data_IF_461462315387
#
_entry.id   IF_461462315387
#
_cell.length_a   1.000
_cell.length_b   1.000
_cell.length_c   1.000
_cell.angle_alpha   90.00
_cell.angle_beta   90.00
_cell.angle_gamma   90.00
#
_symmetry.space_group_name_H-M   'P 1'
#
loop_
_entity.id
_entity.type
_entity.pdbx_description
1 polymer ?
#
# COMPACT_ATOMS: atom_id res chain seq x y z
N UNK A 1 31.32 -12.90 10.86
CA UNK A 1 30.19 -13.51 12.30
C UNK A 1 29.75 -11.98 12.78
N UNK A 2 27.92 -11.94 13.10
CA UNK A 2 27.73 -10.99 13.93
C UNK A 2 27.13 -11.37 14.88
N UNK A 3 26.70 -11.13 16.51
CA UNK A 3 25.92 -11.91 17.01
C UNK A 3 25.49 -10.61 18.42
N UNK A 4 24.01 -10.42 18.42
CA UNK A 4 23.37 -9.48 19.77
C UNK A 4 23.40 -10.02 20.17
N UNK A 5 23.66 -9.51 21.52
CA UNK A 5 23.15 -10.00 22.90
C UNK A 5 22.24 -8.97 23.44
N UNK A 6 21.56 -8.19 22.76
CA UNK A 6 20.32 -7.38 22.74
C UNK A 6 19.18 -8.46 22.55
N UNK A 7 18.90 -8.70 21.27
CA UNK A 7 17.77 -9.47 20.99
C UNK A 7 17.90 -10.91 20.45
N UNK A 8 19.29 -11.76 20.59
CA UNK A 8 19.60 -12.84 20.21
C UNK A 8 19.65 -12.67 18.45
N UNK A 9 20.08 -11.95 18.07
CA UNK A 9 20.00 -11.56 16.25
C UNK A 9 21.30 -12.25 16.07
N UNK A 10 21.75 -13.32 15.09
CA UNK A 10 23.54 -13.50 14.58
C UNK A 10 23.80 -14.14 13.25
N UNK A 11 24.75 -14.01 12.65
CA UNK A 11 24.95 -14.90 11.81
C UNK A 11 26.21 -14.13 10.80
N UNK A 12 26.23 -14.60 9.49
CA UNK A 12 27.63 -13.76 8.55
C UNK A 12 26.77 -13.06 7.84
N UNK A 13 27.36 -12.22 7.09
CA UNK A 13 27.19 -10.49 6.80
C UNK A 13 25.96 -10.84 5.67
N UNK A 14 25.72 -12.35 4.88
CA UNK A 14 25.10 -12.23 4.43
C UNK A 14 22.94 -12.17 4.61
N UNK A 15 23.30 -12.66 6.37
CA UNK A 15 22.07 -12.99 6.85
C UNK A 15 22.06 -11.44 7.48
N UNK A 16 23.08 -10.43 8.08
CA UNK A 16 23.52 -9.38 8.39
C UNK A 16 22.23 -8.74 7.36
N UNK A 17 22.45 -8.53 6.35
CA UNK A 17 22.28 -7.68 4.96
C UNK A 17 20.51 -7.97 4.28
N UNK A 18 20.07 -9.39 4.48
CA UNK A 18 19.05 -9.90 4.53
C UNK A 18 18.16 -9.88 5.38
N UNK A 19 18.59 -9.06 7.23
CA UNK A 19 17.31 -8.73 8.12
C UNK A 19 17.68 -7.73 8.08
N UNK A 20 19.06 -6.88 7.80
CA UNK A 20 18.77 -5.12 7.92
C UNK A 20 18.05 -4.84 6.76
N UNK A 21 18.37 -5.03 5.33
CA UNK A 21 17.45 -4.46 4.40
C UNK A 21 16.43 -5.15 4.10
N UNK A 22 16.21 -6.29 4.73
CA UNK A 22 15.09 -6.72 4.49
C UNK A 22 14.99 -7.66 2.96
N UNK A 23 16.15 -7.98 2.52
CA UNK A 23 16.28 -8.71 1.06
C UNK A 23 16.12 -10.22 1.05
N UNK A 24 16.06 -10.58 0.00
CA UNK A 24 16.08 -12.18 -0.07
C UNK A 24 17.69 -12.59 -0.32
N UNK A 25 17.27 -13.60 0.27
CA UNK A 25 19.35 -14.11 -0.10
C UNK A 25 20.01 -13.79 -1.49
N UNK A 26 19.22 -13.76 -2.54
CA UNK A 26 19.49 -13.33 -4.08
C UNK A 26 19.72 -12.35 -3.90
N UNK A 27 18.54 -11.25 -2.92
CA UNK A 27 18.85 -9.62 -3.13
C UNK A 27 20.56 -9.15 -2.43
N UNK A 28 20.14 -9.93 -1.05
CA UNK A 28 21.48 -9.47 -0.69
C UNK A 28 22.87 -9.95 -1.36
N UNK A 29 23.00 -11.05 -1.40
CA UNK A 29 24.09 -12.08 -2.46
C UNK A 29 24.53 -10.60 -3.57
N UNK A 30 23.33 -10.39 -4.58
CA UNK A 30 24.13 -9.43 -5.32
C UNK A 30 24.85 -7.77 -5.21
N UNK A 31 23.67 -7.45 -3.84
CA UNK A 31 24.02 -5.99 -3.09
C UNK A 31 25.40 -6.25 -2.63
N UNK A 32 25.85 -7.36 -2.02
CA UNK A 32 27.23 -7.55 -1.57
C UNK A 32 28.43 -7.62 -2.64
N UNK A 33 28.17 -8.31 -3.64
CA UNK A 33 28.65 -9.19 -4.67
C UNK A 33 29.23 -7.01 -5.60
N UNK A 34 28.01 -6.54 -5.76
CA UNK A 34 27.79 -5.17 -6.28
C UNK A 34 29.07 -4.47 -5.75
N UNK A 35 29.24 -4.38 -4.38
CA UNK A 35 29.97 -3.74 -3.18
C UNK A 35 31.89 -4.02 -3.50
N UNK A 36 31.28 -5.60 -3.26
CA UNK A 36 33.01 -5.92 -3.71
C UNK A 36 33.45 -5.88 -4.59
N UNK A 37 33.16 -5.79 -5.98
CA UNK A 37 33.17 -5.80 -7.09
C UNK A 37 33.65 -6.90 -7.83
N UNK A 38 32.52 -7.88 -6.89
CA UNK A 38 32.77 -9.12 -7.28
C UNK A 38 31.75 -9.70 -8.45
N UNK A 39 32.24 -10.50 -9.85
CA UNK A 39 31.13 -10.82 -10.86
C UNK A 39 30.40 -12.08 -10.02
N UNK A 40 29.15 -12.44 -9.82
CA UNK A 40 28.76 -13.58 -9.26
C UNK A 40 28.74 -14.44 -10.53
N UNK A 41 29.01 -15.66 -10.57
CA UNK A 41 29.06 -16.52 -11.57
C UNK A 41 27.70 -16.82 -12.07
N UNK A 42 27.59 -16.62 -13.47
CA UNK A 42 26.15 -16.61 -13.86
C UNK A 42 25.78 -17.87 -13.55
N UNK A 43 23.95 -17.98 -12.81
CA UNK A 43 23.45 -19.58 -12.62
C UNK A 43 23.18 -19.65 -14.07
N UNK A 44 23.04 -20.93 -14.62
CA UNK A 44 22.42 -21.28 -15.59
C UNK A 44 21.19 -21.68 -15.02
N UNK A 45 20.42 -20.62 -15.53
CA UNK A 45 18.80 -20.54 -15.38
C UNK A 45 18.46 -21.07 -16.70
N UNK A 46 17.87 -22.42 -16.42
CA UNK A 46 16.45 -22.99 -17.42
C UNK A 46 16.28 -21.84 -18.29
N UNK A 47 15.76 -22.19 -19.43
CA UNK A 47 15.44 -21.42 -20.84
C UNK A 47 14.56 -20.26 -19.97
N UNK A 48 13.12 -21.53 -19.50
CA UNK A 48 12.25 -20.85 -19.37
C UNK A 48 12.43 -19.91 -18.52
N UNK A 49 12.89 -20.46 -17.19
CA UNK A 49 13.46 -18.93 -15.74
C UNK A 49 14.37 -17.85 -16.65
N UNK A 50 15.13 -17.79 -17.50
CA UNK A 50 15.59 -16.61 -18.22
C UNK A 50 14.54 -15.76 -18.83
N UNK A 51 13.24 -16.71 -19.57
CA UNK A 51 12.41 -15.89 -20.75
C UNK A 51 11.29 -15.73 -19.09
N UNK A 52 11.17 -15.65 -18.22
CA UNK A 52 10.13 -15.35 -16.88
C UNK A 52 11.14 -13.87 -16.45
N UNK A 53 12.06 -13.87 -16.22
CA UNK A 53 13.27 -12.78 -15.63
C UNK A 53 13.16 -12.12 -16.61
N UNK A 54 13.49 -12.07 -17.67
CA UNK A 54 13.33 -11.00 -18.97
C UNK A 54 12.00 -10.40 -19.42
N UNK A 55 10.97 -11.27 -19.09
CA UNK A 55 9.49 -10.66 -18.64
C UNK A 55 9.75 -9.82 -18.10
N UNK A 56 9.65 -10.31 -16.89
CA UNK A 56 9.38 -9.05 -15.40
C UNK A 56 10.51 -7.76 -15.38
N UNK A 57 11.45 -8.04 -16.02
CA UNK A 57 12.35 -6.48 -16.32
C UNK A 57 11.40 -6.18 -16.99
N UNK A 58 10.98 -6.17 -18.23
CA UNK A 58 10.28 -5.81 -19.24
C UNK A 58 8.79 -4.78 -18.83
N UNK A 59 8.13 -5.83 -17.78
CA UNK A 59 7.03 -5.24 -17.03
C UNK A 59 7.43 -3.86 -15.95
N UNK A 60 9.09 -4.19 -15.43
CA UNK A 60 8.86 -3.45 -14.59
C UNK A 60 9.67 -2.10 -15.15
N UNK A 61 9.95 -2.25 -16.43
CA UNK A 61 10.64 -1.12 -17.57
C UNK A 61 8.94 -0.05 -17.64
N UNK A 62 7.95 -1.38 -17.87
CA UNK A 62 7.18 -0.55 -18.80
C UNK A 62 6.46 0.80 -17.54
N UNK A 63 6.08 0.05 -16.52
CA UNK A 63 4.99 0.75 -15.63
C UNK A 63 6.30 1.42 -14.66
N UNK A 64 7.54 1.81 -15.00
CA UNK A 64 8.28 3.17 -14.57
C UNK A 64 8.21 3.85 -15.73
N UNK A 65 7.74 3.53 -17.18
CA UNK A 65 7.88 4.30 -18.32
C UNK A 65 5.95 5.16 -17.89
N UNK A 66 5.13 4.38 -17.75
CA UNK A 66 3.81 4.53 -17.51
C UNK A 66 3.61 5.58 -15.92
N UNK A 67 4.48 5.40 -15.08
CA UNK A 67 4.45 6.36 -13.61
C UNK A 67 5.19 7.92 -14.29
N UNK A 68 6.47 7.51 -15.04
CA UNK A 68 6.93 9.01 -15.78
C UNK A 68 5.96 9.76 -16.22
N UNK A 69 5.42 9.35 -17.29
CA UNK A 69 4.63 9.53 -18.27
C UNK A 69 3.17 9.96 -17.35
N UNK A 70 2.24 9.45 -16.65
CA UNK A 70 1.21 9.76 -15.50
C UNK A 70 1.81 11.28 -14.66
N UNK A 71 3.09 11.05 -13.96
CA UNK A 71 3.85 11.98 -13.55
C UNK A 71 4.05 13.38 -14.36
N UNK A 72 4.45 13.52 -15.60
CA UNK A 72 4.55 14.33 -16.61
C UNK A 72 3.09 14.95 -16.69
N UNK A 73 2.63 14.22 -17.41
CA UNK A 73 1.32 14.59 -17.96
C UNK A 73 0.37 15.59 -16.64
N UNK A 74 0.62 14.99 -15.35
CA UNK A 74 0.11 16.38 -14.00
C UNK A 74 0.43 17.92 -14.29
N UNK A 75 1.60 17.57 -14.89
CA UNK A 75 2.35 18.92 -15.13
C UNK A 75 2.33 19.88 -16.21
N UNK A 76 1.19 19.24 -17.15
CA UNK A 76 0.77 20.11 -18.27
C UNK A 76 -0.34 20.39 -18.20
N UNK A 77 -0.58 21.43 -18.93
CA UNK A 77 -2.03 22.34 -19.04
C UNK A 77 -3.35 21.67 -18.53
N UNK A 78 -3.01 20.42 -19.12
CA UNK A 78 -4.57 19.49 -19.10
C UNK A 78 -4.14 18.79 -18.01
N UNK A 79 -2.97 18.36 -16.83
CA UNK A 79 -2.94 18.12 -15.56
C UNK A 79 -3.30 18.75 -14.41
N UNK A 80 -4.04 20.05 -14.54
CA UNK A 80 -4.00 20.86 -13.68
C UNK A 80 -5.32 20.81 -12.88
N UNK A 81 -6.13 20.09 -13.21
CA UNK A 81 -7.25 19.34 -12.63
C UNK A 81 -7.13 18.65 -11.54
N UNK A 82 -5.76 17.93 -11.66
CA UNK A 82 -5.21 16.58 -11.22
C UNK A 82 -4.50 17.27 -9.85
N UNK A 83 -3.22 18.47 -10.55
CA UNK A 83 -2.57 18.97 -9.58
C UNK A 83 -3.64 19.84 -8.43
N UNK A 84 -4.57 20.54 -8.98
CA UNK A 84 -5.34 21.32 -7.90
C UNK A 84 -6.19 20.12 -6.79
N UNK A 85 -6.58 19.04 -7.30
CA UNK A 85 -7.10 18.05 -6.42
C UNK A 85 -6.19 17.42 -5.39
N UNK A 86 -4.53 17.33 -5.92
CA UNK A 86 -4.09 17.12 -4.57
C UNK A 86 -3.15 18.37 -4.45
N UNK A 87 -3.19 19.17 -4.16
CA UNK A 87 -2.32 20.45 -3.47
C UNK A 87 -3.95 20.56 -2.82
N UNK A 88 -4.70 21.45 -3.72
CA UNK A 88 -5.84 22.30 -2.89
C UNK A 88 -6.73 21.61 -2.05
N UNK A 89 -7.43 20.10 -2.69
CA UNK A 89 -8.43 20.01 -2.04
C UNK A 89 -7.46 18.78 -0.95
N UNK A 90 -6.64 18.44 -1.74
CA UNK A 90 -5.84 17.51 -0.59
C UNK A 90 -5.10 17.93 0.51
N UNK A 91 -4.24 19.13 0.26
CA UNK A 91 -3.14 19.43 1.16
C UNK A 91 -2.12 19.11 0.68
N UNK A 92 -1.62 18.23 -0.23
CA UNK A 92 -0.40 17.71 -0.53
C UNK A 92 0.44 18.37 -0.77
N UNK A 93 2.22 18.82 -0.72
CA UNK A 93 2.63 19.54 -0.96
C UNK A 93 3.55 19.10 -2.40
N UNK A 94 4.40 19.87 -2.87
CA UNK A 94 4.92 19.20 -4.20
C UNK A 94 5.68 18.18 -3.90
N UNK A 95 6.56 17.85 -2.64
CA UNK A 95 7.96 16.95 -1.94
C UNK A 95 7.13 15.74 -2.12
N UNK A 96 5.52 15.67 -1.62
CA UNK A 96 4.75 14.80 -0.53
C UNK A 96 4.70 14.16 -2.34
N UNK A 97 3.45 15.04 -3.23
CA UNK A 97 3.59 14.72 -4.95
C UNK A 97 4.53 14.09 -5.56
N UNK A 98 5.88 14.14 -5.54
CA UNK A 98 7.33 13.94 -6.22
C UNK A 98 7.38 12.35 -5.45
N UNK A 99 7.36 12.63 -3.93
CA UNK A 99 7.71 11.27 -3.16
C UNK A 99 6.61 9.94 -3.43
N UNK A 100 5.68 10.27 -3.51
CA UNK A 100 4.73 9.17 -3.99
C UNK A 100 4.71 9.04 -5.61
N UNK A 101 5.07 9.70 -6.75
CA UNK A 101 5.14 9.85 -7.82
C UNK A 101 3.59 9.61 -8.45
N UNK A 102 3.31 10.80 -7.52
CA UNK A 102 1.30 11.05 -8.41
C UNK A 102 1.67 11.83 -9.62
N UNK A 103 0.52 11.18 -10.30
CA UNK A 103 0.30 11.47 -11.69
C UNK A 103 -1.08 11.46 -12.40
N UNK A 104 -1.04 12.13 -13.44
CA UNK A 104 -2.87 12.28 -13.87
C UNK A 104 -2.34 11.46 -15.15
N UNK A 105 -3.49 10.42 -15.28
CA UNK A 105 -4.09 9.68 -16.81
C UNK A 105 -5.48 10.64 -17.60
N UNK A 106 -5.06 10.93 -18.37
CA UNK A 106 -5.93 11.99 -19.30
C UNK A 106 -7.19 11.69 -19.49
N UNK A 107 -8.16 12.79 -19.74
CA UNK A 107 -9.73 12.39 -20.10
C UNK A 107 -9.44 11.34 -21.71
N UNK A 108 -8.68 11.52 -22.56
CA UNK A 108 -8.50 10.43 -23.85
C UNK A 108 -7.91 9.20 -23.70
N UNK A 109 -8.32 8.39 -24.23
CA UNK A 109 -8.52 6.58 -23.84
C UNK A 109 -7.43 5.96 -24.44
N UNK A 110 -6.22 6.33 -24.93
CA UNK A 110 -5.80 6.01 -25.48
C UNK A 110 -4.26 6.35 -25.66
N UNK A 111 -4.03 7.49 -25.06
CA UNK A 111 -2.89 8.02 -24.53
C UNK A 111 -1.59 7.31 -24.48
N UNK A 112 -1.69 7.02 -23.35
CA UNK A 112 -0.59 6.06 -22.34
C UNK A 112 -0.21 5.02 -23.58
N UNK A 113 -1.26 4.71 -24.55
CA UNK A 113 -1.18 3.32 -25.10
C UNK A 113 -0.57 3.73 -26.40
N UNK A 114 -0.48 4.51 -27.08
CA UNK A 114 -0.38 5.16 -28.34
C UNK A 114 1.19 5.67 -27.85
N UNK A 115 1.46 6.39 -26.26
CA UNK A 115 3.20 6.61 -26.16
C UNK A 115 4.28 5.15 -25.84
N UNK A 116 3.58 3.93 -25.50
CA UNK A 116 3.99 2.85 -25.41
C UNK A 116 4.03 1.99 -26.51
N UNK A 117 3.28 2.28 -28.04
CA UNK A 117 3.42 2.01 -28.65
C UNK A 117 4.24 2.58 -29.86
N UNK A 118 4.82 3.90 -29.42
CA UNK A 118 5.91 4.83 -30.00
C UNK A 118 7.31 4.17 -29.18
N UNK A 119 6.98 3.82 -28.11
CA UNK A 119 8.35 3.22 -27.38
C UNK A 119 8.87 1.87 -27.87
N UNK A 120 7.96 0.91 -28.87
CA UNK A 120 8.61 -0.04 -29.30
C UNK A 120 7.65 -1.37 -28.63
N UNK A 121 6.63 -0.79 -27.83
CA UNK A 121 5.89 -2.22 -27.18
C UNK A 121 5.06 -2.81 -27.98
N UNK A 122 4.49 -4.01 -28.52
CA UNK A 122 3.79 -4.86 -28.80
C UNK A 122 2.75 -4.79 -28.38
N UNK A 123 1.20 -5.20 -29.16
CA UNK A 123 0.26 -5.22 -28.38
C UNK A 123 -0.10 -6.39 -27.38
N UNK A 124 0.57 -7.35 -27.78
CA UNK A 124 0.79 -8.73 -27.15
C UNK A 124 1.32 -8.79 -25.65
N UNK A 125 2.32 -7.98 -25.61
CA UNK A 125 3.32 -7.86 -24.55
C UNK A 125 2.30 -6.61 -23.54
N UNK A 126 1.64 -5.59 -24.22
CA UNK A 126 0.96 -4.64 -23.59
C UNK A 126 -0.67 -4.91 -22.58
N UNK A 127 -1.09 -6.66 -23.54
CA UNK A 127 -2.29 -6.41 -22.93
C UNK A 127 -1.72 -7.42 -21.83
N UNK A 128 -0.97 -8.06 -21.27
CA UNK A 128 -0.21 -8.06 -20.17
C UNK A 128 0.05 -7.59 -18.78
N UNK A 129 0.00 -5.72 -19.80
CA UNK A 129 0.65 -5.11 -18.42
C UNK A 129 -0.09 -4.39 -17.35
N UNK A 130 -1.89 -4.59 -18.05
CA UNK A 130 -2.66 -4.40 -16.77
C UNK A 130 -2.61 -2.89 -17.27
N UNK A 131 -2.17 -2.18 -17.87
CA UNK A 131 -2.37 -0.61 -17.98
C UNK A 131 -3.02 -0.63 -19.40
N UNK A 132 -2.98 -1.26 -20.28
CA UNK A 132 -4.44 -1.40 -21.46
C UNK A 132 -5.19 -2.14 -21.88
N UNK A 133 -6.37 -2.20 -22.69
CA UNK A 133 -6.62 -3.50 -23.06
C UNK A 133 -6.76 -3.14 -24.54
N UNK A 134 -6.39 -4.47 -25.11
CA UNK A 134 -6.43 -4.33 -26.66
C UNK A 134 -7.51 -5.12 -27.41
N UNK A 135 -8.14 -3.95 -28.18
CA UNK A 135 -9.70 -3.99 -28.65
C UNK A 135 -9.42 -4.49 -30.40
N UNK A 136 -9.95 -4.44 -30.91
CA UNK A 136 -10.57 -4.97 -32.59
C UNK A 136 -10.02 -3.44 -33.03
N UNK A 137 -10.04 -2.17 -32.87
CA UNK A 137 -9.44 -0.98 -33.28
C UNK A 137 -8.29 -0.38 -32.65
N UNK A 138 -7.95 -1.26 -31.74
CA UNK A 138 -6.74 -1.18 -30.93
C UNK A 138 -6.79 -1.10 -29.61
N UNK A 139 -5.56 -0.59 -28.53
CA UNK A 139 -5.29 -0.24 -27.31
C UNK A 139 -6.06 0.84 -26.67
N UNK A 140 -6.65 0.60 -25.88
CA UNK A 140 -7.40 1.56 -24.64
C UNK A 140 -6.95 1.36 -23.46
N UNK A 141 -6.92 2.61 -22.78
CA UNK A 141 -5.87 2.93 -21.91
C UNK A 141 -7.12 2.36 -20.58
N UNK A 142 -6.72 1.85 -19.78
CA UNK A 142 -7.61 1.27 -18.13
C UNK A 142 -7.89 2.45 -17.56
N UNK A 143 -7.07 3.43 -17.26
CA UNK A 143 -7.13 4.20 -16.10
C UNK A 143 -7.38 5.52 -16.43
N UNK A 144 -8.29 5.69 -17.62
CA UNK A 144 -8.51 7.20 -18.41
C UNK A 144 -8.95 8.26 -17.18
N UNK A 145 -9.27 9.32 -17.82
CA UNK A 145 -9.34 10.51 -16.51
C UNK A 145 -9.49 10.32 -14.94
N UNK A 146 -8.18 9.79 -14.96
CA UNK A 146 -7.91 9.26 -13.53
C UNK A 146 -6.39 10.14 -12.80
N UNK A 147 -6.38 10.65 -11.33
CA UNK A 147 -5.06 10.43 -10.70
C UNK A 147 -4.54 8.97 -10.38
N UNK A 148 -3.51 9.47 -10.19
CA UNK A 148 -2.64 8.04 -10.51
C UNK A 148 -1.89 7.77 -8.97
N UNK A 149 -1.66 6.89 -8.68
CA UNK A 149 -1.47 6.64 -7.41
C UNK A 149 -0.34 5.09 -7.86
N UNK A 150 1.37 5.24 -7.99
CA UNK A 150 2.16 4.05 -8.62
C UNK A 150 2.05 3.33 -6.61
N UNK A 151 1.93 2.26 -7.08
CA UNK A 151 2.26 0.80 -6.09
C UNK A 151 3.23 0.25 -6.67
N UNK A 152 4.30 0.60 -5.48
CA UNK A 152 5.89 0.50 -5.21
C UNK A 152 6.01 -0.73 -4.74
N UNK A 153 6.62 -1.91 -5.00
CA UNK A 153 7.14 -2.68 -3.94
C UNK A 153 7.91 -2.39 -2.95
N UNK A 154 9.08 -3.29 -2.20
CA UNK A 154 9.79 -2.62 -1.27
C UNK A 154 10.83 -2.19 -1.94
N UNK A 155 11.37 -2.53 -2.69
CA UNK A 155 12.35 -2.04 -3.40
C UNK A 155 12.21 -0.76 -4.46
N UNK A 156 11.21 -0.01 -4.08
CA UNK A 156 10.87 0.99 -5.22
C UNK A 156 10.47 1.15 -6.36
N UNK A 157 10.17 0.14 -6.67
CA UNK A 157 10.21 -0.60 -8.24
C UNK A 157 8.45 -0.40 -8.62
N UNK A 158 8.04 0.30 -9.81
CA UNK A 158 6.35 0.25 -9.36
C UNK A 158 6.16 -0.81 -10.28
N UNK A 159 5.14 -1.57 -9.72
CA UNK A 159 4.85 -2.51 -9.79
C UNK A 159 2.81 -2.94 -10.50
N UNK A 160 2.58 -1.66 -10.26
CA UNK A 160 0.71 -1.62 -10.54
C UNK A 160 0.50 -0.10 -10.08
N UNK A 161 -0.37 0.52 -10.38
CA UNK A 161 -1.61 1.65 -10.25
C UNK A 161 -2.56 1.29 -9.64
N UNK A 162 -2.94 2.30 -8.93
CA UNK A 162 -4.12 2.96 -8.34
C UNK A 162 -4.81 4.04 -8.67
N UNK A 163 -6.06 4.11 -9.25
CA UNK A 163 -6.60 5.68 -10.24
C UNK A 163 -7.75 5.97 -9.81
N UNK A 164 -7.92 6.88 -8.95
CA UNK A 164 -9.02 7.25 -8.85
C UNK A 164 -9.85 8.33 -9.88
N UNK A 165 -10.73 8.36 -10.12
CA UNK A 165 -11.53 9.13 -11.31
C UNK A 165 -11.24 10.60 -11.03
N UNK A 166 -11.55 11.22 -12.19
CA UNK A 166 -12.05 12.62 -11.75
C UNK A 166 -13.17 12.85 -12.28
N UNK A 167 -14.47 13.65 -11.58
CA UNK A 167 -15.62 13.58 -11.60
C UNK A 167 -16.40 12.27 -11.07
N UNK A 168 -17.89 12.33 -11.55
CA UNK A 168 -18.51 11.34 -11.56
C UNK A 168 -19.13 9.92 -12.46
N UNK A 169 -17.48 9.82 -12.48
CA UNK A 169 -16.94 8.09 -12.84
C UNK A 169 -17.28 6.92 -12.31
N UNK A 170 -17.44 5.79 -12.71
CA UNK A 170 -17.44 4.64 -12.06
C UNK A 170 -16.47 3.78 -12.53
N UNK A 171 -15.51 2.67 -11.59
CA UNK A 171 -16.04 2.92 -9.95
C UNK A 171 -14.63 4.45 -9.83
N UNK A 172 -14.86 4.72 -8.00
CA UNK A 172 -14.42 5.77 -7.45
C UNK A 172 -13.18 4.97 -7.84
N UNK A 173 -12.49 4.38 -7.33
CA UNK A 173 -11.44 3.70 -7.03
C UNK A 173 -11.01 2.55 -8.33
N UNK A 174 -9.78 2.64 -8.73
CA UNK A 174 -9.84 1.22 -9.90
C UNK A 174 -8.03 0.69 -9.90
N UNK A 175 -8.16 -0.49 -9.68
CA UNK A 175 -6.62 -0.95 -9.22
C UNK A 175 -6.35 -1.46 -10.62
N UNK A 176 -5.08 -1.75 -10.57
CA UNK A 176 -4.11 -2.31 -11.73
C UNK A 176 -4.68 -4.36 -11.43
N UNK A 177 -5.15 -4.92 -12.35
CA UNK A 177 -5.32 -6.28 -11.94
C UNK A 177 -4.01 -7.16 -11.52
N UNK A 178 -4.29 -7.56 -11.49
CA UNK A 178 -2.78 -9.06 -10.97
C UNK A 178 -1.67 -9.13 -12.22
N UNK A 179 -1.06 -9.05 -12.00
CA UNK A 179 0.11 -9.70 -12.94
C UNK A 179 1.24 -10.49 -12.35
N UNK A 180 2.21 -10.67 -13.30
CA UNK A 180 3.29 -11.24 -13.31
C UNK A 180 4.27 -10.64 -11.59
N UNK A 181 3.78 -9.37 -11.96
CA UNK A 181 4.58 -8.37 -10.84
C UNK A 181 3.84 -8.11 -9.50
N UNK A 182 2.59 -8.05 -9.67
CA UNK A 182 1.40 -7.04 -8.77
C UNK A 182 0.70 -8.41 -8.14
N UNK A 183 0.56 -8.49 -7.07
CA UNK A 183 -0.25 -9.13 -6.22
C UNK A 183 -1.41 -9.06 -4.89
N UNK A 184 -2.61 -7.97 -5.05
CA UNK A 184 -2.95 -7.46 -3.91
C UNK A 184 -3.11 -8.35 -2.98
N UNK A 185 -2.88 -9.21 -2.59
CA UNK A 185 -3.28 -9.61 -0.84
C UNK A 185 -2.04 -9.64 -0.58
N UNK A 186 -0.93 -9.75 -1.35
CA UNK A 186 0.62 -9.46 -0.62
C UNK A 186 1.56 -8.05 -0.80
N UNK A 187 0.78 -7.10 -1.37
CA UNK A 187 1.14 -5.91 -1.64
C UNK A 187 0.95 -5.09 -0.42
N UNK A 188 1.28 -4.03 0.29
CA UNK A 188 1.06 -3.02 1.33
C UNK A 188 1.52 -1.77 0.21
N UNK A 189 0.09 -0.60 -0.07
CA UNK A 189 0.45 0.68 -0.28
C UNK A 189 1.96 1.42 0.93
N UNK A 190 2.92 2.03 0.62
CA UNK A 190 3.64 2.67 1.68
C UNK A 190 4.49 1.90 2.46
N UNK A 191 4.50 0.43 2.27
CA UNK A 191 5.37 -0.40 3.12
C UNK A 191 7.35 0.10 1.99
N UNK A 192 7.13 -0.14 1.33
CA UNK A 192 8.54 0.51 0.78
C UNK A 192 9.10 1.41 1.29
N UNK A 193 8.15 2.82 1.82
CA UNK A 193 8.73 3.79 2.60
C UNK A 193 8.91 2.82 4.43
N UNK A 194 7.74 2.36 4.64
CA UNK A 194 7.46 1.94 5.98
C UNK A 194 8.44 1.32 6.27
N UNK A 195 8.88 0.38 5.57
CA UNK A 195 10.06 -0.85 6.39
C UNK A 195 11.17 -0.37 7.10
N UNK A 196 11.49 1.10 6.76
CA UNK A 196 12.48 2.15 7.06
C UNK A 196 12.16 2.31 8.49
N UNK A 197 10.95 2.19 8.60
CA UNK A 197 11.01 3.38 9.92
C UNK A 197 11.53 2.52 11.32
N UNK A 198 11.90 3.57 12.32
CA UNK A 198 12.50 3.06 13.55
C UNK A 198 11.10 2.92 14.64
N UNK A 199 9.83 3.42 14.30
CA UNK A 199 8.71 3.19 15.12
C UNK A 199 8.40 1.35 15.03
N UNK A 200 7.72 1.14 16.48
CA UNK A 200 7.96 0.23 16.81
C UNK A 200 6.50 -0.78 16.48
N UNK A 201 5.86 0.22 15.48
CA UNK A 201 4.25 -0.12 15.72
C UNK A 201 4.21 0.09 13.99
N UNK A 202 3.35 -0.07 13.25
CA UNK A 202 3.16 -0.37 11.88
C UNK A 202 1.87 0.24 11.96
N UNK A 203 1.25 1.45 11.47
CA UNK A 203 -0.19 1.62 10.95
C UNK A 203 -0.95 1.36 9.94
N UNK A 204 -2.25 0.67 10.02
CA UNK A 204 -2.47 0.07 9.20
C UNK A 204 -4.05 0.72 8.27
N UNK A 205 -4.60 1.83 7.47
CA UNK A 205 -5.34 2.35 7.06
C UNK A 205 -5.89 1.68 5.87
N UNK A 206 -7.07 2.22 5.13
CA UNK A 206 -7.65 1.42 3.92
C UNK A 206 -7.28 2.49 2.64
N UNK A 207 -6.64 3.41 2.70
CA UNK A 207 -6.66 4.14 1.18
C UNK A 207 -5.37 4.53 1.04
N UNK A 208 -5.08 4.78 0.22
CA UNK A 208 -3.62 5.75 -1.15
C UNK A 208 -3.61 7.06 -0.18
N UNK A 209 -4.76 8.20 0.02
CA UNK A 209 -4.79 9.09 0.80
C UNK A 209 -4.30 9.69 1.97
N UNK A 210 -4.70 8.13 2.77
CA UNK A 210 -4.56 8.45 4.63
C UNK A 210 -3.04 8.08 4.51
N UNK A 211 -2.58 7.12 3.92
CA UNK A 211 -1.06 7.00 3.64
C UNK A 211 -0.01 8.10 3.34
N UNK A 212 -0.41 8.71 2.33
CA UNK A 212 0.10 9.95 2.13
C UNK A 212 0.05 11.37 2.87
N UNK A 213 -1.21 11.29 3.20
CA UNK A 213 -1.29 12.23 4.20
C UNK A 213 -0.81 12.15 5.72
N UNK A 214 -0.67 10.37 6.02
CA UNK A 214 0.01 10.61 7.22
C UNK A 214 1.37 10.76 6.76
N UNK A 215 2.13 10.19 5.91
CA UNK A 215 3.46 10.23 5.37
C UNK A 215 3.76 11.67 5.93
N UNK A 216 2.59 12.43 5.04
CA UNK A 216 3.47 13.60 5.03
C UNK A 216 3.50 14.54 6.63
N UNK A 217 2.68 13.90 7.04
CA UNK A 217 2.81 14.50 8.56
C UNK A 217 3.29 13.58 9.41
N UNK A 218 4.34 13.58 9.03
CA UNK A 218 5.58 12.44 9.60
C UNK A 218 5.26 11.28 10.01
N UNK A 219 4.40 10.28 10.01
CA UNK A 219 3.90 9.29 10.37
C UNK A 219 4.62 8.10 9.59
N UNK A 220 5.85 7.87 8.97
CA UNK A 220 6.31 7.36 8.37
C UNK A 220 6.41 5.59 8.25
N UNK A 221 5.58 5.26 9.25
CA UNK A 221 5.17 3.79 9.52
C UNK A 221 3.87 3.29 8.50
N UNK A 222 3.41 4.22 7.73
CA UNK A 222 1.90 4.19 7.79
C UNK A 222 1.60 3.20 6.33
N UNK A 223 1.16 2.46 6.29
CA UNK A 223 0.32 1.39 5.13
C UNK A 223 -0.78 1.31 4.60
N UNK A 224 -1.36 1.09 3.38
CA UNK A 224 -2.62 0.49 3.40
C UNK A 224 -2.91 -0.63 2.61
N UNK A 225 -3.77 -1.54 2.64
CA UNK A 225 -4.46 -2.55 1.74
C UNK A 225 -4.67 -1.77 0.52
N UNK A 226 -5.04 -2.66 -0.75
CA UNK A 226 -4.63 -2.05 -2.15
C UNK A 226 -5.94 -2.43 -2.48
N UNK A 227 -7.57 -1.83 -1.89
CA UNK A 227 -8.51 -1.87 -2.58
C UNK A 227 -9.73 -3.31 -2.31
N UNK A 228 -8.77 -4.37 -0.66
CA UNK A 228 -8.82 -5.66 -0.91
C UNK A 228 -9.07 -5.74 0.67
N UNK A 229 -9.64 -6.65 1.33
CA UNK A 229 -9.98 -7.12 3.07
C UNK A 229 -8.58 -7.25 3.23
N UNK A 230 -8.13 -6.73 4.85
CA UNK A 230 -6.51 -7.51 4.75
C UNK A 230 -6.70 -8.69 5.16
N UNK A 231 -5.33 -9.65 4.83
CA UNK A 231 -5.43 -11.03 4.60
C UNK A 231 -4.24 -11.40 5.04
N UNK A 232 -4.26 -12.74 5.30
CA UNK A 232 -2.92 -13.54 6.12
C UNK A 232 -1.98 -13.38 5.56
N UNK A 233 -1.77 -13.01 4.23
CA UNK A 233 -0.67 -12.44 3.24
C UNK A 233 -0.24 -11.37 3.79
N UNK A 234 -0.97 -10.19 3.70
CA UNK A 234 -0.51 -8.74 4.43
C UNK A 234 -0.02 -8.90 5.55
N UNK A 235 -0.23 -9.88 6.63
CA UNK A 235 0.12 -10.30 8.18
C UNK A 235 1.52 -10.74 8.01
N UNK A 236 1.48 -11.44 6.70
CA UNK A 236 2.92 -12.38 7.34
C UNK A 236 3.89 -11.33 7.01
N UNK A 237 3.52 -10.10 5.73
CA UNK A 237 4.37 -9.58 5.41
C UNK A 237 5.04 -8.43 6.31
N UNK A 238 4.06 -7.86 7.34
CA UNK A 238 4.13 -7.11 8.53
C UNK A 238 4.69 -7.47 9.40
N UNK A 239 4.57 -8.59 9.61
CA UNK A 239 5.52 -9.53 10.77
C UNK A 239 6.65 -9.60 10.73
N UNK A 240 7.34 -9.31 9.51
CA UNK A 240 9.12 -9.16 9.27
C UNK A 240 9.77 -7.88 9.60
N UNK A 241 8.48 -6.79 9.61
CA UNK A 241 8.79 -5.60 10.28
C UNK A 241 7.94 -5.29 11.10
N UNK A 242 7.21 -5.90 12.19
CA UNK A 242 6.73 -5.31 13.57
C UNK A 242 6.02 -6.19 13.86
N UNK A 243 6.33 -5.96 15.58
CA UNK A 243 5.09 -7.40 15.91
C UNK A 243 3.67 -6.47 16.99
N UNK A 244 3.48 -5.00 16.24
CA UNK A 244 2.51 -4.68 16.42
C UNK A 244 2.03 -3.40 15.74
N UNK A 245 0.07 -3.69 15.24
CA UNK A 245 0.16 -2.59 14.16
C UNK A 245 -1.18 -1.97 14.99
N UNK A 246 -1.55 -0.62 14.57
CA UNK A 246 -2.82 0.01 15.04
C UNK A 246 -3.71 0.27 13.74
N UNK A 247 -4.70 -0.43 13.62
CA UNK A 247 -5.61 -0.03 12.88
C UNK A 247 -6.10 1.10 12.82
N UNK A 248 -5.97 1.69 11.80
CA UNK A 248 -6.60 3.03 11.89
C UNK A 248 -7.57 3.41 10.34
N UNK A 249 -8.51 2.78 10.44
CA UNK A 249 -10.06 2.32 9.68
C UNK A 249 -10.72 3.39 9.83
N UNK A 250 -11.59 3.27 8.90
CA UNK A 250 -12.62 4.50 8.93
C UNK A 250 -13.42 4.52 10.09
N UNK A 251 -13.52 5.24 10.90
CA UNK A 251 -14.83 5.41 12.40
C UNK A 251 -16.24 5.28 11.78
N UNK A 252 -16.50 4.89 10.24
CA UNK A 252 -17.82 3.94 9.85
C UNK A 252 -17.85 2.64 10.48
N UNK A 253 -19.18 2.05 10.53
CA UNK A 253 -19.33 0.66 10.17
C UNK A 253 -19.03 -0.22 9.56
N UNK A 254 -18.31 0.20 8.18
CA UNK A 254 -17.21 -0.35 7.07
C UNK A 254 -16.32 -0.33 7.90
N UNK A 255 -15.70 0.55 8.11
CA UNK A 255 -14.33 0.42 8.74
C UNK A 255 -14.23 -0.41 10.33
N UNK A 256 -15.77 -0.07 10.96
CA UNK A 256 -15.52 -1.50 12.04
C UNK A 256 -15.65 -2.81 11.95
N UNK A 257 -16.22 -3.07 10.64
CA UNK A 257 -16.37 -4.21 10.40
C UNK A 257 -14.55 -4.51 9.74
N UNK A 258 -14.46 -3.84 8.96
CA UNK A 258 -12.85 -3.96 8.69
C UNK A 258 -11.76 -4.47 9.66
N UNK A 259 -12.58 -3.68 10.31
CA UNK A 259 -10.85 -3.77 11.67
C UNK A 259 -11.07 -5.34 12.21
N UNK A 260 -12.44 -5.75 12.61
CA UNK A 260 -13.07 -7.00 13.43
C UNK A 260 -12.38 -7.90 12.43
N UNK A 261 -12.22 -8.22 11.03
CA UNK A 261 -11.74 -9.11 10.53
C UNK A 261 -10.41 -9.00 10.55
N UNK A 262 -9.57 -8.18 10.54
CA UNK A 262 -8.36 -7.95 10.70
C UNK A 262 -7.73 -8.36 11.80
N UNK A 263 -8.46 -8.00 13.07
CA UNK A 263 -7.37 -8.42 14.59
C UNK A 263 -7.38 -10.13 14.12
N UNK A 264 -8.50 -11.19 14.00
CA UNK A 264 -7.90 -12.55 13.87
C UNK A 264 -6.88 -12.66 13.28
N UNK A 265 -6.46 -12.02 12.19
CA UNK A 265 -5.40 -12.58 10.88
C UNK A 265 -4.25 -11.71 11.34
N UNK A 266 -4.10 -10.55 12.02
CA UNK A 266 -3.13 -10.47 13.03
C UNK A 266 -3.07 -11.51 14.24
N UNK A 267 -3.60 -11.40 14.83
CA UNK A 267 -3.79 -12.29 16.23
C UNK A 267 -2.91 -14.07 15.69
N UNK A 268 -3.71 -14.25 14.66
CA UNK A 268 -2.46 -15.52 14.43
C UNK A 268 -1.34 -15.54 13.51
N UNK A 269 -1.22 -14.50 12.93
CA UNK A 269 0.23 -14.06 12.75
C UNK A 269 1.48 -13.17 13.64
N UNK A 270 0.82 -13.48 15.10
CA UNK A 270 1.49 -13.31 16.28
C UNK A 270 1.86 -12.09 16.47
N UNK A 271 0.83 -10.92 15.80
CA UNK A 271 1.10 -9.33 15.40
C UNK A 271 0.24 -8.90 17.02
N UNK A 272 0.85 -8.41 17.86
CA UNK A 272 -0.86 -7.33 18.30
C UNK A 272 -1.34 -6.31 18.00
N UNK A 273 -2.27 -6.61 17.86
CA UNK A 273 -3.10 -5.39 17.51
C UNK A 273 -3.81 -4.14 18.24
N UNK A 274 -3.75 -3.24 17.88
CA UNK A 274 -4.92 -2.41 18.87
C UNK A 274 -5.08 -1.27 17.08
N UNK A 275 -6.35 -0.60 17.86
CA UNK A 275 -7.38 0.27 17.00
C UNK A 275 -7.75 1.53 17.89
N UNK A 276 -7.63 2.64 16.34
CA UNK A 276 -7.27 3.70 16.68
C UNK A 276 -8.87 4.77 16.69
N UNK A 277 -9.70 4.77 17.29
CA UNK A 277 -11.27 5.96 17.02
C UNK A 277 -10.63 7.40 16.40
N UNK A 278 -11.10 7.53 15.24
CA UNK A 278 -10.67 8.73 14.84
C UNK A 278 -12.02 9.72 15.35
N UNK A 279 -12.69 9.42 15.86
CA UNK A 279 -14.15 9.96 15.88
C UNK A 279 -13.88 11.49 16.95
N UNK A 280 -14.36 12.93 16.24
CA UNK A 280 -15.78 12.78 15.64
C UNK A 280 -15.13 12.78 13.62
N UNK A 281 -14.26 12.64 13.53
CA UNK A 281 -13.88 12.38 12.45
C UNK A 281 -13.86 11.40 11.73
N UNK A 282 -13.72 11.10 10.30
CA UNK A 282 -13.88 9.84 9.51
C UNK A 282 -12.80 8.99 9.41
N UNK A 283 -12.08 9.70 8.92
CA UNK A 283 -10.60 9.11 8.72
C UNK A 283 -9.24 9.68 8.79
N UNK A 284 -7.91 8.90 8.94
CA UNK A 284 -6.97 9.80 9.15
C UNK A 284 -6.45 10.98 8.68
N UNK A 285 -6.92 11.21 7.27
CA UNK A 285 -6.45 12.08 6.28
C UNK A 285 -7.56 13.82 6.74
N UNK A 286 -8.43 13.42 7.36
CA UNK A 286 -9.75 14.38 7.96
C UNK A 286 -9.23 14.43 9.46
N UNK A 287 -8.73 13.84 10.47
CA UNK A 287 -8.20 14.47 11.63
C UNK A 287 -7.50 14.61 11.36
N UNK A 288 -5.84 14.38 10.92
CA UNK A 288 -4.79 15.03 10.59
C UNK A 288 -5.01 16.70 9.75
N UNK A 289 -5.83 16.92 8.92
CA UNK A 289 -6.07 18.17 8.61
C UNK A 289 -6.65 19.15 9.88
N UNK A 290 -7.40 18.67 10.23
CA UNK A 290 -8.15 19.37 10.99
C UNK A 290 -7.70 19.69 12.90
N UNK A 291 -6.77 18.89 13.02
CA UNK A 291 -6.36 18.81 14.46
C UNK A 291 -4.47 18.71 14.40
N UNK A 292 -4.06 18.47 13.39
CA UNK A 292 -2.59 18.26 13.24
C UNK A 292 -1.88 17.15 13.77
N UNK A 293 -0.51 17.33 13.85
CA UNK A 293 0.05 16.04 14.19
C UNK A 293 0.37 15.84 15.12
N UNK A 294 0.45 16.80 16.06
CA UNK A 294 0.82 16.77 17.51
C UNK A 294 -0.85 15.53 17.90
N UNK A 295 -1.66 16.51 17.66
CA UNK A 295 -2.90 15.80 18.35
C UNK A 295 -3.12 14.38 18.02
N UNK A 296 -2.69 14.28 16.68
CA UNK A 296 -2.72 11.90 15.87
C UNK A 296 -1.85 11.56 17.03
N UNK A 297 -1.01 12.02 17.21
CA UNK A 297 0.35 10.92 18.07
C UNK A 297 -0.30 10.95 19.33
N UNK A 298 -0.98 11.89 20.58
CA UNK A 298 -1.44 11.45 20.76
C UNK A 298 -2.60 11.02 21.06
N UNK A 299 -3.74 10.82 19.94
CA UNK A 299 -4.63 9.47 19.51
C UNK A 299 -4.22 8.06 19.43
N UNK A 300 -2.80 8.37 18.49
CA UNK A 300 -2.08 7.14 18.67
C UNK A 300 -2.10 6.26 20.24
N UNK A 301 -1.66 7.23 21.29
CA UNK A 301 -1.18 6.83 22.20
C UNK A 301 -2.05 6.52 23.31
N UNK A 302 -3.55 6.99 22.95
CA UNK A 302 -4.66 6.42 23.48
C UNK A 302 -5.46 4.81 22.67
N UNK A 303 -4.58 4.50 21.52
CA UNK A 303 -5.52 3.08 21.14
C UNK A 303 -5.92 2.05 21.43
N UNK A 304 -6.75 1.67 21.43
CA UNK A 304 -7.21 0.53 22.42
C UNK A 304 -6.75 -0.75 21.79
N UNK A 305 -6.22 -1.84 22.71
CA UNK A 305 -6.23 -3.21 22.53
C UNK A 305 -7.59 -3.86 21.96
N UNK A 306 -7.10 -4.48 20.67
CA UNK A 306 -8.28 -5.12 19.94
C UNK A 306 -9.17 -5.78 20.47
N UNK A 307 -9.18 -6.30 21.90
CA UNK A 307 -9.99 -7.36 22.72
C UNK A 307 -11.26 -6.19 23.61
N UNK A 308 -10.16 -5.18 24.27
CA UNK A 308 -11.48 -4.31 24.97
C UNK A 308 -12.42 -3.48 23.54
N UNK A 309 -12.07 -3.52 22.30
CA UNK A 309 -12.14 -3.21 21.11
C UNK A 309 -13.27 -3.62 20.85
N UNK A 310 -13.17 -4.72 20.84
CA UNK A 310 -13.96 -6.15 20.24
C UNK A 310 -15.14 -6.00 21.29
N UNK A 311 -15.02 -6.53 22.89
CA UNK A 311 -15.82 -5.74 23.77
C UNK A 311 -16.55 -4.92 23.24
N UNK A 312 -16.33 -3.39 23.54
CA UNK A 312 -16.92 -2.40 23.09
C UNK A 312 -17.52 -2.52 21.96
N UNK A 313 -17.47 -2.93 21.14
CA UNK A 313 -18.23 -3.19 19.74
C UNK A 313 -19.58 -4.23 19.92
N UNK A 314 -19.15 -5.47 21.05
CA UNK A 314 -20.26 -6.37 21.11
C UNK A 314 -21.29 -5.62 22.25
N UNK A 315 -20.69 -5.15 23.20
CA UNK A 315 -21.71 -3.91 23.93
C UNK A 315 -22.41 -3.29 23.19
N UNK A 316 -21.93 -2.43 21.84
CA UNK A 316 -23.15 -1.78 21.35
C UNK A 316 -24.34 -2.46 20.60
N UNK A 317 -24.00 -3.81 20.35
CA UNK A 317 -24.94 -4.34 19.77
C UNK A 317 -25.85 -5.32 20.39
N UNK A 318 -25.27 -5.44 21.79
CA UNK A 318 -26.54 -5.96 22.85
C UNK A 318 -26.81 -4.99 24.18
N UNK A 319 -26.66 -3.81 24.09
CA UNK A 319 -27.17 -2.70 24.72
C UNK A 319 -28.85 -2.85 24.68
N UNK A 320 -29.68 -3.61 24.58
CA UNK A 320 -31.34 -4.05 24.16
C UNK A 320 -31.21 -5.22 24.80
N UNK A 321 -30.32 -6.04 24.91
CA UNK A 321 -30.69 -7.54 25.28
C UNK A 321 -30.56 -7.62 27.13
N UNK A 322 -29.54 -6.99 27.61
CA UNK A 322 -29.37 -6.92 28.63
C UNK A 322 -30.28 -6.27 30.23
N UNK A 323 -31.21 -5.62 29.32
CA UNK A 323 -32.27 -5.54 29.96
C UNK A 323 -34.07 -5.71 30.17
N UNK A 324 -33.91 -6.65 28.85
CA UNK A 324 -35.33 -7.31 28.68
C UNK A 324 -35.11 -8.75 29.34
N UNK A 325 -34.03 -9.35 29.62
CA UNK A 325 -34.44 -10.67 30.51
C UNK A 325 -34.88 -10.82 31.42
N UNK A 326 -36.36 -10.90 32.17
CA UNK A 326 -36.70 -11.17 33.24
C UNK A 326 -35.86 -12.05 33.63
N UNK A 327 -34.96 -11.67 35.32
CA UNK A 327 -34.55 -12.56 35.91
C UNK A 327 -35.36 -14.07 36.53
N UNK A 328 -35.06 -15.02 36.29
CA UNK A 328 -35.59 -16.27 36.88
C UNK A 328 -36.70 -15.88 38.27
N UNK A 329 -36.06 -15.09 38.57
CA UNK A 329 -36.21 -15.02 39.90
C UNK A 329 -37.89 -13.89 39.84
N UNK A 330 -38.03 -12.96 38.98
CA UNK A 330 -38.85 -12.08 38.59
C UNK A 330 -40.15 -13.25 38.01
N UNK A 331 -40.02 -14.20 37.69
CA UNK A 331 -41.51 -14.75 37.53
C UNK A 331 -41.94 -15.80 38.95
N UNK A 332 -42.21 -15.59 39.74
CA UNK A 332 -42.77 -16.11 40.73
C UNK A 332 -43.95 -15.22 41.10
#
# INVERSE_FOLDING_TARGET
MYYCFGCGAGGNVLTFVMEYENYTFQEALQSLADRAGVTLPKMEYSKEAREQAEFRARLLEVNKLAANYFYYQMKQPQGKIAYEYFHDKRKLTDETMLRFGLGYSNKTSDDLYRFLKEKGYDDAFLSQTGLVTIEERGGRDKFWNRVMFPIMDVNNRVIGFGGRVMGDGEPKYLNSPETKLFDKSRNLYGLNYARTTREKYMLVCEGYLDVISMHQAGFTNAVASLGTAFTSQHAGVLKRYTDQVILTYDSDGAGIKAALRAIPILRDAGISARVLNMKPYKDPDEFIKNMGADAFKERIAQAKNSFLFEIDVLKRNYHCLLYTSPSPRDCS
#
